data_IF_620274381500
#
_entry.id   IF_620274381500
#
_cell.length_a   1.000
_cell.length_b   1.000
_cell.length_c   1.000
_cell.angle_alpha   90.00
_cell.angle_beta   90.00
_cell.angle_gamma   90.00
#
_symmetry.space_group_name_H-M   'P 1'
#
loop_
_entity.id
_entity.type
_entity.pdbx_description
1 polymer ?
#
# COMPACT_ATOMS: atom_id res chain seq x y z
N UNK A 1 1.99 -6.97 11.35
CA UNK A 1 1.68 -7.33 9.89
C UNK A 1 0.78 -6.40 9.47
N UNK A 2 1.61 -5.70 8.37
CA UNK A 2 0.88 -4.76 7.40
C UNK A 2 -0.64 -5.10 7.04
N UNK A 3 -1.68 -4.29 7.34
CA UNK A 3 -3.38 -4.78 6.66
C UNK A 3 -3.26 -4.39 5.25
N UNK A 4 -4.00 -5.16 4.77
CA UNK A 4 -4.40 -5.01 3.63
C UNK A 4 -2.68 -5.18 2.58
N UNK A 5 -2.22 -6.15 3.08
CA UNK A 5 -0.34 -6.00 2.44
C UNK A 5 -0.53 -7.79 2.57
N UNK A 6 0.01 -8.31 1.76
CA UNK A 6 0.23 -9.88 1.10
C UNK A 6 1.63 -10.16 0.73
N UNK A 7 2.57 -10.90 1.58
CA UNK A 7 3.58 -11.38 1.05
C UNK A 7 3.52 -12.95 0.22
N UNK A 8 3.87 -12.65 -1.17
CA UNK A 8 3.66 -13.91 -1.98
C UNK A 8 5.81 -14.34 -2.30
N UNK A 9 5.92 -15.24 -1.74
CA UNK A 9 7.20 -15.83 -2.81
C UNK A 9 7.41 -16.38 -3.90
N UNK A 10 8.19 -15.73 -4.14
CA UNK A 10 8.60 -16.39 -5.96
C UNK A 10 9.77 -16.54 -6.45
N UNK A 11 10.66 -17.68 -6.33
CA UNK A 11 12.11 -18.35 -6.51
C UNK A 11 12.24 -17.60 -7.45
N UNK A 12 13.24 -17.33 -7.65
CA UNK A 12 14.60 -16.62 -8.81
C UNK A 12 14.08 -15.15 -9.25
N UNK A 13 13.34 -14.97 -8.19
CA UNK A 13 12.54 -13.61 -9.26
C UNK A 13 13.12 -12.28 -7.78
N UNK A 14 13.47 -11.36 -8.28
CA UNK A 14 13.91 -10.22 -7.53
C UNK A 14 12.22 -9.73 -7.35
N UNK A 15 12.61 -9.36 -5.41
CA UNK A 15 11.41 -8.99 -4.94
C UNK A 15 11.04 -7.60 -5.13
N UNK A 16 9.63 -7.33 -5.35
CA UNK A 16 8.82 -5.91 -5.69
C UNK A 16 7.69 -5.72 -4.36
N UNK A 17 7.58 -4.53 -5.01
CA UNK A 17 6.42 -4.39 -4.00
C UNK A 17 5.58 -4.09 -5.14
N UNK A 18 4.28 -4.41 -5.31
CA UNK A 18 3.58 -4.09 -6.30
C UNK A 18 2.35 -3.59 -5.89
N UNK A 19 1.48 -2.21 -5.86
CA UNK A 19 -0.10 -1.41 -5.67
C UNK A 19 -0.93 -2.06 -6.52
N UNK A 20 -1.99 -2.59 -5.74
CA UNK A 20 -3.38 -2.74 -6.59
C UNK A 20 -4.41 -1.69 -6.22
N UNK A 21 -5.15 -1.53 -7.38
CA UNK A 21 -6.40 -0.79 -6.56
C UNK A 21 -7.50 -1.97 -6.33
N UNK A 22 -8.86 -1.43 -5.94
CA UNK A 22 -9.96 -1.85 -5.27
C UNK A 22 -10.33 -2.90 -6.24
N UNK A 23 -9.82 -2.63 -7.77
CA UNK A 23 -10.39 -3.55 -8.70
C UNK A 23 -9.56 -5.09 -8.91
N UNK A 24 -7.74 -4.54 -7.95
CA UNK A 24 -7.03 -5.30 -8.31
C UNK A 24 -6.19 -5.42 -9.57
N UNK A 25 -5.98 -4.09 -10.11
CA UNK A 25 -5.31 -3.40 -11.39
C UNK A 25 -4.10 -3.10 -10.74
N UNK A 26 -3.41 -3.32 -11.46
CA UNK A 26 -1.68 -2.73 -10.75
C UNK A 26 -1.79 -1.70 -11.28
N UNK A 27 -1.23 -0.61 -10.06
CA UNK A 27 -1.41 0.98 -10.09
C UNK A 27 0.13 1.31 -10.11
N UNK A 28 1.15 0.78 -9.46
CA UNK A 28 2.78 0.97 -9.13
C UNK A 28 3.22 -0.15 -8.77
N UNK A 29 5.08 0.00 -9.32
CA UNK A 29 5.77 -1.22 -8.60
C UNK A 29 6.80 -0.46 -8.42
N UNK A 30 7.43 -1.23 -7.57
CA UNK A 30 8.83 -0.52 -6.80
C UNK A 30 9.56 -1.90 -6.54
N UNK A 31 10.76 -1.46 -7.42
CA UNK A 31 12.05 -2.75 -6.32
C UNK A 31 11.98 -2.82 -5.07
N UNK A 32 12.21 -3.88 -4.70
CA UNK A 32 12.59 -3.90 -3.13
C UNK A 32 13.98 -4.97 -3.06
N UNK A 33 14.74 -5.09 -4.32
CA UNK A 33 16.14 -5.74 -4.15
C UNK A 33 17.04 -4.90 -3.60
N UNK A 34 16.91 -3.81 -2.97
CA UNK A 34 17.82 -2.71 -2.63
C UNK A 34 17.27 -2.58 -1.10
N UNK A 35 16.30 -2.38 -0.42
CA UNK A 35 15.96 -2.66 0.67
C UNK A 35 16.00 -3.43 1.57
N UNK A 36 16.34 -3.09 2.91
CA UNK A 36 16.02 -4.04 3.97
C UNK A 36 14.78 -4.59 4.37
N UNK A 37 14.59 -5.07 5.43
CA UNK A 37 13.49 -5.48 5.99
C UNK A 37 12.53 -3.88 7.32
N UNK A 38 13.21 -3.53 7.48
CA UNK A 38 12.97 -2.28 7.94
C UNK A 38 12.80 -1.15 7.02
N UNK A 39 13.55 -1.19 6.12
CA UNK A 39 13.00 0.08 5.01
C UNK A 39 11.95 0.08 3.85
N UNK A 40 11.57 -1.76 4.16
CA UNK A 40 10.42 -1.98 3.40
C UNK A 40 9.21 -1.43 4.23
N UNK A 41 9.50 -1.69 5.84
CA UNK A 41 7.95 -1.68 6.54
C UNK A 41 8.06 0.13 6.65
N UNK A 42 9.06 0.79 6.68
CA UNK A 42 9.21 2.28 6.73
C UNK A 42 8.22 2.78 5.59
N UNK A 43 8.48 2.03 4.31
CA UNK A 43 8.15 2.54 3.33
C UNK A 43 7.11 2.39 2.83
N UNK A 44 6.05 1.02 3.37
CA UNK A 44 4.67 1.19 3.07
C UNK A 44 3.98 2.24 4.54
N UNK A 45 4.61 1.65 5.79
CA UNK A 45 4.14 3.44 6.09
C UNK A 45 4.08 5.10 5.71
N UNK A 46 5.15 5.07 5.14
CA UNK A 46 4.92 6.28 4.42
C UNK A 46 3.66 6.16 3.15
N UNK A 47 3.32 4.89 2.74
CA UNK A 47 2.78 4.90 2.00
C UNK A 47 1.29 4.65 2.54
N UNK A 48 1.28 4.79 3.68
CA UNK A 48 -0.06 4.78 4.57
C UNK A 48 -0.75 3.47 4.91
N UNK A 49 0.11 2.60 4.93
CA UNK A 49 -0.67 1.33 5.70
C UNK A 49 -0.65 1.09 6.70
N UNK A 50 -1.69 0.60 7.29
CA UNK A 50 -1.19 0.36 9.07
C UNK A 50 -1.19 -1.08 9.35
N UNK A 51 0.14 -0.88 10.37
CA UNK A 51 1.00 -1.89 11.14
C UNK A 51 0.22 -2.24 11.94
N UNK A 52 -0.11 -3.41 12.08
CA UNK A 52 -1.27 -4.28 13.02
C UNK A 52 -0.16 -4.57 14.30
N UNK A 53 -0.42 -4.87 15.49
CA UNK A 53 0.33 -5.08 16.29
C UNK A 53 0.65 -6.60 16.43
N UNK A 54 -0.05 -7.24 15.95
CA UNK A 54 -0.26 -9.16 15.43
C UNK A 54 -0.91 -9.12 14.11
N UNK A 55 -0.54 -10.94 14.16
CA UNK A 55 -1.73 -10.96 12.80
C UNK A 55 -2.88 -11.21 12.95
N UNK A 56 -3.70 -11.62 14.33
CA UNK A 56 -4.92 -11.54 14.62
C UNK A 56 -5.12 -9.90 15.11
N UNK A 57 -4.42 -9.06 15.24
CA UNK A 57 -4.99 -7.79 16.22
C UNK A 57 -5.53 -7.26 15.11
N UNK A 58 -6.31 -6.35 15.76
CA UNK A 58 -7.85 -5.34 14.89
C UNK A 58 -6.92 -4.23 14.19
N UNK A 59 -7.74 -3.80 13.60
CA UNK A 59 -7.31 -2.63 12.75
C UNK A 59 -8.79 -1.45 13.16
N UNK A 60 -8.30 -0.60 13.70
CA UNK A 60 -8.84 0.77 14.05
C UNK A 60 -9.51 1.29 12.97
N UNK A 61 -10.86 1.35 13.35
CA UNK A 61 -11.80 1.70 11.76
C UNK A 61 -11.73 2.94 11.03
N UNK A 62 -10.45 3.95 11.33
CA UNK A 62 -9.96 5.29 10.48
C UNK A 62 -8.74 3.98 9.64
N UNK A 63 -8.35 3.06 9.92
CA UNK A 63 -7.57 2.00 8.91
C UNK A 63 -8.37 1.00 8.37
N UNK A 64 -9.50 0.59 8.47
CA UNK A 64 -10.22 -0.82 8.01
C UNK A 64 -9.98 -0.54 6.03
N UNK A 65 -10.44 0.57 5.81
CA UNK A 65 -10.06 1.05 4.28
C UNK A 65 -8.64 0.87 3.48
N UNK A 66 -7.64 1.59 4.36
CA UNK A 66 -6.41 1.99 4.14
C UNK A 66 -5.78 1.30 3.10
N UNK A 67 -4.65 1.68 2.87
CA UNK A 67 -4.80 3.19 2.48
C UNK A 67 -5.13 3.47 1.25
N UNK A 68 -6.49 2.95 0.49
CA UNK A 68 -7.86 3.42 0.18
C UNK A 68 -7.50 4.72 0.00
N UNK A 69 -7.25 6.06 -0.50
CA UNK A 69 -7.45 7.19 -0.13
C UNK A 69 -8.42 7.00 -1.69
N UNK A 70 -10.04 7.53 -1.37
CA UNK A 70 -10.85 7.73 -2.23
C UNK A 70 -10.50 8.86 -2.92
N UNK A 71 -10.56 8.38 -4.50
CA UNK A 71 -9.83 8.80 -5.75
C UNK A 71 -10.89 10.53 -5.14
N UNK A 72 -9.80 11.68 -4.88
CA UNK A 72 -11.15 12.71 -4.95
C UNK A 72 -11.03 12.58 -6.85
N UNK A 73 -12.06 12.90 -7.18
CA UNK A 73 -11.46 13.11 -8.64
C UNK A 73 -11.26 14.48 -8.70
N UNK A 74 -10.23 14.73 -9.95
CA UNK A 74 -9.48 15.63 -9.56
C UNK A 74 -10.61 17.03 -10.24
N UNK A 75 -11.18 17.84 -8.99
CA UNK A 75 -12.26 18.72 -9.73
C UNK A 75 -11.03 19.56 -10.46
N UNK A 76 -10.55 19.90 -11.54
CA UNK A 76 -10.13 20.91 -12.36
C UNK A 76 -10.73 22.37 -11.51
N UNK A 77 -10.23 23.37 -11.03
CA UNK A 77 -11.04 24.49 -10.44
C UNK A 77 -11.64 24.94 -12.19
N UNK A 78 -12.45 25.03 -11.95
CA UNK A 78 -13.43 25.59 -13.16
C UNK A 78 -12.71 27.08 -13.90
N UNK A 79 -12.79 26.62 -15.23
CA UNK A 79 -12.39 27.54 -15.87
C UNK A 79 -13.46 29.06 -15.15
N UNK A 80 -12.43 29.74 -14.35
CA UNK A 80 -13.19 31.09 -13.97
C UNK A 80 -13.56 32.09 -15.56
N UNK A 81 -14.61 32.09 -15.53
CA UNK A 81 -14.89 32.80 -16.55
C UNK A 81 -14.80 34.35 -16.97
#
# INVERSE_FOLDING_TARGET
MCHNVEFKPKPGAPPFLVLLDGEGEEIERFDLAKKNREECNEFLSNLGFFKKESREGEVPEEYQTGPYLPVVPNIKPDDEL
#
